data_IF_923510842574
#
_entry.id   IF_923510842574
#
_cell.length_a   1.000
_cell.length_b   1.000
_cell.length_c   1.000
_cell.angle_alpha   90.00
_cell.angle_beta   90.00
_cell.angle_gamma   90.00
#
_symmetry.space_group_name_H-M   'P 1'
#
loop_
_entity.id
_entity.type
_entity.pdbx_description
1 polymer ?
#
# COMPACT_ATOMS: atom_id res chain seq x y z
N UNK A 1 14.91 -20.63 12.70
CA UNK A 1 13.45 -20.07 12.14
C UNK A 1 12.97 -20.78 10.63
N UNK A 2 11.95 -20.66 10.41
CA UNK A 2 11.45 -20.95 9.08
C UNK A 2 10.92 -19.90 8.10
N UNK A 3 11.23 -18.70 8.44
CA UNK A 3 10.82 -17.70 7.75
C UNK A 3 12.10 -16.25 8.20
N UNK A 4 11.81 -15.51 6.67
CA UNK A 4 12.89 -14.53 6.28
C UNK A 4 11.93 -13.35 7.12
N UNK A 5 10.92 -13.18 7.12
CA UNK A 5 9.90 -12.30 7.18
C UNK A 5 8.58 -12.26 7.84
N UNK A 6 8.09 -11.59 8.43
CA UNK A 6 6.65 -11.72 8.89
C UNK A 6 5.88 -10.41 8.17
N UNK A 7 4.28 -10.60 7.57
CA UNK A 7 3.72 -10.07 6.86
C UNK A 7 2.52 -9.69 7.59
N UNK A 8 2.61 -8.14 8.35
CA UNK A 8 0.95 -8.41 9.09
C UNK A 8 -0.10 -7.52 8.08
N UNK A 9 -1.35 -8.22 7.42
CA UNK A 9 -2.04 -7.09 6.38
C UNK A 9 -3.63 -7.18 7.05
N UNK A 10 -4.11 -6.69 6.63
CA UNK A 10 -5.60 -6.71 7.06
C UNK A 10 -6.34 -5.38 6.61
N UNK A 11 -7.56 -5.05 6.76
CA UNK A 11 -8.08 -3.91 6.16
C UNK A 11 -8.03 -2.88 7.20
N UNK A 12 -8.42 -1.23 6.84
CA UNK A 12 -7.67 0.18 6.95
C UNK A 12 -8.55 -0.24 8.15
N UNK A 13 -8.28 0.28 9.70
CA UNK A 13 -8.53 0.85 11.23
C UNK A 13 -8.80 -0.74 11.70
N UNK A 14 -8.40 -1.90 11.20
CA UNK A 14 -8.38 -2.69 12.14
C UNK A 14 -7.04 -2.99 13.22
N UNK A 15 -6.27 -1.94 13.41
CA UNK A 15 -5.51 -1.96 14.79
C UNK A 15 -3.66 -2.57 14.22
N UNK A 16 -3.66 -2.84 12.84
CA UNK A 16 -2.17 -3.96 12.64
C UNK A 16 -1.22 -2.68 12.79
N UNK A 17 -1.10 -1.68 12.70
CA UNK A 17 0.33 -0.54 13.10
C UNK A 17 0.45 -1.68 14.66
N UNK A 18 -0.27 -0.79 15.33
CA UNK A 18 -0.08 -1.26 16.76
C UNK A 18 0.32 -2.64 17.17
N UNK A 19 -0.19 -3.71 16.68
CA UNK A 19 -0.02 -4.88 16.69
C UNK A 19 1.31 -4.87 16.02
N UNK A 20 1.91 -4.68 15.13
CA UNK A 20 3.13 -4.81 14.35
C UNK A 20 4.01 -3.83 15.45
N UNK A 21 3.81 -2.73 15.70
CA UNK A 21 4.91 -2.44 16.66
C UNK A 21 5.16 -3.04 17.85
N UNK A 22 4.12 -3.38 18.81
CA UNK A 22 4.25 -4.21 19.72
C UNK A 22 4.79 -5.87 19.69
N UNK A 23 4.29 -6.77 18.58
CA UNK A 23 5.31 -7.42 18.13
C UNK A 23 7.14 -7.03 17.62
N UNK A 24 7.29 -5.56 16.93
CA UNK A 24 8.76 -5.07 16.74
C UNK A 24 9.27 -5.41 18.07
N UNK A 25 8.86 -4.57 18.86
CA UNK A 25 9.29 -4.11 20.34
C UNK A 25 9.76 -5.65 21.34
N UNK A 26 8.40 -6.57 21.15
CA UNK A 26 9.10 -7.70 21.73
C UNK A 26 9.75 -8.46 20.90
N UNK A 27 10.18 -8.62 19.85
CA UNK A 27 11.30 -9.53 18.99
C UNK A 27 12.44 -8.37 18.77
N UNK A 28 12.80 -7.38 19.84
CA UNK A 28 13.53 -6.35 18.56
C UNK A 28 13.71 -6.41 17.63
N UNK A 29 13.15 -6.08 16.86
CA UNK A 29 13.39 -5.94 15.19
C UNK A 29 12.76 -4.73 14.65
N UNK A 30 12.73 -4.31 13.59
CA UNK A 30 12.04 -2.91 13.02
C UNK A 30 11.09 -3.26 11.64
N UNK A 31 10.12 -2.51 11.62
CA UNK A 31 9.24 -2.93 10.27
C UNK A 31 9.14 -1.53 9.32
N UNK A 32 9.16 -2.43 8.31
CA UNK A 32 8.71 -2.06 6.46
C UNK A 32 7.92 -1.58 6.21
N UNK A 33 7.37 -0.60 5.97
CA UNK A 33 5.76 -0.07 5.68
C UNK A 33 5.61 -0.39 4.45
N UNK A 34 4.76 -1.03 4.10
CA UNK A 34 4.19 -1.78 3.07
C UNK A 34 2.93 -0.83 2.19
N UNK A 35 2.99 0.94 2.94
CA UNK A 35 2.02 1.75 2.22
C UNK A 35 2.02 2.60 1.49
N UNK A 36 1.74 2.49 0.31
CA UNK A 36 2.40 3.18 -0.80
C UNK A 36 1.88 4.85 -0.80
N UNK A 37 1.45 5.19 -0.01
CA UNK A 37 1.06 6.93 0.51
C UNK A 37 1.58 7.40 1.61
N UNK A 38 2.83 6.78 2.84
CA UNK A 38 3.07 6.85 3.90
C UNK A 38 4.46 6.87 3.49
N UNK A 39 4.99 7.16 2.44
CA UNK A 39 5.94 6.95 1.31
C UNK A 39 6.55 8.67 1.36
N UNK A 40 5.21 9.48 1.20
CA UNK A 40 5.38 11.38 1.17
C UNK A 40 5.48 11.82 2.54
N UNK A 41 6.88 12.57 2.19
CA UNK A 41 6.63 13.66 3.53
C UNK A 41 5.52 14.84 3.87
N UNK A 42 5.27 14.66 5.28
CA UNK A 42 4.47 16.26 5.28
C UNK A 42 3.11 15.76 5.11
N UNK A 43 2.66 14.32 4.50
CA UNK A 43 1.43 13.52 4.06
C UNK A 43 1.40 12.91 5.00
N UNK A 44 1.19 13.65 6.52
CA UNK A 44 0.59 12.61 7.78
C UNK A 44 -0.81 12.18 7.87
N UNK A 45 -1.90 13.47 8.41
CA UNK A 45 -3.27 13.17 8.68
C UNK A 45 -3.81 12.54 7.46
N UNK A 46 -3.77 12.62 6.16
CA UNK A 46 -4.48 11.99 5.17
C UNK A 46 -3.58 10.74 4.55
N UNK A 47 -2.39 10.20 4.94
CA UNK A 47 -1.69 8.73 4.63
C UNK A 47 -1.99 8.32 6.34
N UNK A 48 -2.68 8.59 6.91
CA UNK A 48 -2.17 7.89 8.33
C UNK A 48 -0.93 7.30 8.80
N UNK A 49 0.11 8.57 8.73
CA UNK A 49 1.34 7.89 9.83
C UNK A 49 1.20 8.24 11.41
N UNK A 50 0.08 7.30 11.93
CA UNK A 50 0.20 7.45 13.34
C UNK A 50 1.66 7.25 14.13
N UNK A 51 2.48 7.59 13.96
CA UNK A 51 3.76 7.64 14.37
C UNK A 51 3.90 7.47 15.86
N UNK A 52 3.26 7.86 16.35
CA UNK A 52 2.84 7.23 17.90
C UNK A 52 2.73 5.91 18.12
N UNK A 53 2.36 4.93 17.22
CA UNK A 53 1.86 3.84 17.12
C UNK A 53 3.31 3.12 17.53
N UNK A 54 4.24 3.55 17.04
CA UNK A 54 5.45 2.82 16.72
C UNK A 54 6.20 3.03 18.34
N UNK A 55 5.92 4.22 19.09
CA UNK A 55 6.28 3.98 20.36
C UNK A 55 5.16 2.61 21.37
N UNK A 56 6.07 1.72 22.12
CA UNK A 56 5.73 0.89 22.66
C UNK A 56 6.19 0.64 23.67
N UNK A 57 5.34 1.31 25.22
CA UNK A 57 6.35 1.29 26.89
C UNK A 57 7.44 2.46 26.40
N UNK A 58 7.49 3.35 26.19
CA UNK A 58 8.59 3.64 25.60
C UNK A 58 9.59 3.83 25.08
N UNK A 59 9.91 2.69 24.43
CA UNK A 59 10.89 2.14 23.34
C UNK A 59 10.09 2.40 21.76
N UNK A 60 10.90 3.36 21.00
CA UNK A 60 10.76 3.41 19.79
C UNK A 60 10.97 2.72 19.11
N UNK A 61 10.27 1.95 18.37
CA UNK A 61 10.73 0.66 17.21
C UNK A 61 10.80 1.94 16.02
N UNK A 62 11.90 1.36 15.56
CA UNK A 62 12.32 1.21 14.40
C UNK A 62 11.59 1.38 13.15
N UNK A 63 11.36 2.18 11.51
CA UNK A 63 10.67 2.14 10.32
C UNK A 63 11.17 1.92 9.26
N UNK A 64 10.80 1.83 8.12
CA UNK A 64 11.35 1.71 6.85
C UNK A 64 10.36 2.47 5.97
N UNK A 65 10.59 2.88 5.21
CA UNK A 65 9.75 3.50 3.99
C UNK A 65 8.72 4.26 4.11
N UNK A 66 8.55 5.25 5.10
CA UNK A 66 8.15 5.99 5.49
C UNK A 66 8.65 7.67 5.50
N UNK A 67 8.47 8.43 4.95
CA UNK A 67 8.59 9.90 4.44
C UNK A 67 10.03 9.96 3.88
N UNK A 68 10.21 8.71 2.69
CA UNK A 68 11.20 8.83 1.91
C UNK A 68 11.26 9.83 0.49
N UNK A 69 10.19 10.35 -0.09
CA UNK A 69 9.88 10.74 -1.01
C UNK A 69 9.12 12.54 -0.92
N UNK A 70 9.33 13.61 -1.31
CA UNK A 70 8.55 14.25 -1.33
C UNK A 70 7.42 14.28 -1.92
N UNK A 71 6.04 15.49 -1.93
CA UNK A 71 4.95 15.09 -2.67
C UNK A 71 5.22 16.16 -3.97
N UNK A 72 4.69 15.69 -4.84
CA UNK A 72 4.85 15.75 -6.34
C UNK A 72 5.36 14.93 -6.92
N UNK A 73 6.31 14.13 -6.67
CA UNK A 73 6.68 12.21 -6.81
C UNK A 73 5.69 11.14 -7.39
N UNK A 74 6.22 11.00 -8.10
CA UNK A 74 4.76 9.32 -8.30
C UNK A 74 5.92 8.28 -8.42
N UNK A 75 5.58 8.21 -6.77
CA UNK A 75 6.23 6.85 -6.45
C UNK A 75 5.07 5.71 -7.14
N UNK A 76 6.01 4.12 -7.26
CA UNK A 76 5.49 3.78 -7.98
C UNK A 76 6.19 1.89 -7.53
N UNK A 77 5.14 0.86 -7.37
CA UNK A 77 5.85 -0.24 -7.53
C UNK A 77 7.14 -0.77 -7.53
N UNK A 78 7.98 -0.53 -8.77
CA UNK A 78 8.99 -0.95 -9.39
C UNK A 78 10.00 -0.30 -8.11
N UNK A 79 9.91 1.30 -7.67
CA UNK A 79 10.61 1.79 -6.82
C UNK A 79 10.23 1.08 -5.18
N UNK A 80 9.46 1.11 -5.04
CA UNK A 80 9.34 0.57 -3.82
C UNK A 80 9.78 -1.15 -3.57
N UNK A 81 9.69 -1.92 -4.28
CA UNK A 81 10.19 -3.06 -4.60
C UNK A 81 11.52 -3.19 -4.16
N UNK A 82 12.26 -2.64 -4.91
CA UNK A 82 13.69 -1.71 -4.75
C UNK A 82 14.28 -1.37 -3.43
N UNK A 83 13.33 -0.01 -2.97
CA UNK A 83 13.44 0.16 -1.86
C UNK A 83 13.54 -0.64 -0.42
N UNK A 84 12.79 -1.40 -0.67
CA UNK A 84 11.90 -2.51 0.24
C UNK A 84 13.06 -3.91 0.35
N UNK A 85 13.75 -4.38 -0.82
CA UNK A 85 14.65 -4.76 -0.59
C UNK A 85 16.47 -4.09 0.12
N UNK A 86 16.44 -3.24 0.07
CA UNK A 86 17.49 -2.68 0.52
C UNK A 86 17.14 -2.39 2.02
N UNK A 87 15.85 -1.91 2.71
CA UNK A 87 15.60 -1.53 4.39
C UNK A 87 15.79 -3.27 4.49
N UNK A 88 14.98 -4.69 3.99
CA UNK A 88 15.08 -5.49 3.98
C UNK A 88 16.46 -6.30 4.70
N UNK A 89 17.12 -6.04 3.42
CA UNK A 89 18.99 -6.65 3.50
C UNK A 89 19.31 -6.24 4.17
N UNK A 90 19.15 -5.36 4.80
CA UNK A 90 19.62 -4.42 6.22
C UNK A 90 19.41 -5.00 7.53
N UNK A 91 18.25 -5.01 7.57
CA UNK A 91 17.59 -5.74 8.75
C UNK A 91 17.77 -7.25 8.95
N UNK A 92 18.33 -7.78 7.64
CA UNK A 92 18.46 -9.12 7.86
C UNK A 92 19.82 -9.02 8.14
N UNK A 93 20.88 -8.37 7.86
CA UNK A 93 22.66 -8.40 7.93
C UNK A 93 22.82 -8.34 9.14
N UNK A 94 21.88 -7.54 10.55
CA UNK A 94 21.92 -7.52 11.59
C UNK A 94 21.81 -8.40 12.49
N UNK A 95 20.82 -9.82 11.63
CA UNK A 95 20.48 -11.26 12.21
C UNK A 95 18.94 -10.81 12.56
N UNK A 96 18.26 -9.98 12.48
CA UNK A 96 17.22 -9.24 12.93
C UNK A 96 16.46 -10.12 11.69
N UNK A 97 14.47 -10.05 12.20
CA UNK A 97 13.55 -11.06 11.37
C UNK A 97 12.32 -9.76 11.10
N UNK A 98 12.43 -9.22 9.91
CA UNK A 98 12.34 -7.97 9.47
C UNK A 98 10.45 -8.44 9.66
N UNK A 99 9.41 -6.96 10.11
CA UNK A 99 8.38 -7.19 10.20
C UNK A 99 7.65 -5.90 8.42
N UNK A 100 6.95 -6.75 7.84
CA UNK A 100 6.24 -5.98 7.14
C UNK A 100 4.85 -5.57 7.66
N UNK A 101 4.39 -4.48 7.44
CA UNK A 101 3.13 -3.82 8.16
C UNK A 101 2.62 -2.93 7.21
N UNK A 102 1.18 -3.20 6.99
CA UNK A 102 0.32 -2.72 6.15
C UNK A 102 0.46 -3.32 4.84
N UNK A 103 -0.39 -2.25 4.06
CA UNK A 103 -0.02 -2.61 2.42
C UNK A 103 -1.16 -2.70 1.57
N UNK A 104 -1.09 -1.92 0.28
CA UNK A 104 -1.88 -2.21 -0.92
C UNK A 104 -1.77 -3.16 -1.24
N UNK A 105 -2.42 -4.03 -1.61
CA UNK A 105 -2.58 -5.74 -2.05
C UNK A 105 -1.28 -5.87 -3.01
N UNK A 106 -1.01 -4.91 -3.95
CA UNK A 106 -0.05 -5.14 -5.16
C UNK A 106 1.42 -5.07 -4.53
N UNK A 107 1.40 -4.22 -3.56
CA UNK A 107 2.73 -3.75 -2.63
C UNK A 107 2.77 -5.12 -1.90
N UNK A 108 1.77 -5.82 -1.09
CA UNK A 108 2.84 -6.76 -0.32
C UNK A 108 2.73 -8.29 -1.58
N UNK A 109 1.78 -8.28 -2.47
CA UNK A 109 2.26 -9.16 -3.23
C UNK A 109 3.78 -9.27 -4.28
N UNK A 110 3.92 -7.91 -4.83
CA UNK A 110 5.19 -7.31 -5.46
C UNK A 110 6.21 -8.21 -4.72
N UNK A 111 6.03 -8.32 -3.45
CA UNK A 111 7.69 -8.86 -2.50
C UNK A 111 7.17 -10.18 -2.25
N UNK A 112 6.11 -10.99 -1.74
CA UNK A 112 5.76 -12.50 -1.42
C UNK A 112 5.89 -13.34 -2.39
N UNK A 113 5.45 -12.87 -3.90
CA UNK A 113 5.49 -13.83 -5.13
C UNK A 113 6.90 -13.39 -5.67
N UNK A 114 7.77 -11.97 -5.62
CA UNK A 114 8.86 -11.80 -6.01
C UNK A 114 8.49 -11.08 -7.66
N UNK A 115 7.62 -10.38 -7.62
CA UNK A 115 7.07 -10.18 -9.05
C UNK A 115 8.43 -9.27 -9.97
N UNK A 116 8.93 -10.01 -10.99
CA UNK A 116 9.81 -9.23 -11.62
C UNK A 116 9.50 -7.67 -12.37
N UNK A 117 9.89 -6.96 -11.59
CA UNK A 117 9.67 -5.46 -11.75
C UNK A 117 10.96 -4.95 -12.82
N UNK A 118 10.78 -4.17 -13.73
CA UNK A 118 11.59 -3.68 -14.52
C UNK A 118 11.80 -2.20 -14.73
N UNK A 119 12.33 -1.35 -14.71
CA UNK A 119 12.36 0.31 -15.00
C UNK A 119 11.97 0.28 -16.24
N UNK A 120 10.27 0.08 -16.63
CA UNK A 120 10.06 0.31 -17.40
C UNK A 120 9.78 2.02 -18.15
N UNK A 121 11.05 2.40 -19.56
CA UNK A 121 10.89 4.33 -19.04
C UNK A 121 9.15 4.59 -19.92
N UNK A 122 8.81 5.61 -20.52
CA UNK A 122 7.93 6.03 -21.43
C UNK A 122 8.12 6.00 -22.59
N UNK A 123 7.45 5.20 -23.69
CA UNK A 123 8.00 5.07 -24.65
C UNK A 123 7.09 6.30 -25.64
N UNK A 124 7.72 7.19 -26.15
CA UNK A 124 6.43 8.37 -26.39
C UNK A 124 5.73 8.06 -27.66
N UNK A 125 6.52 7.56 -28.56
CA UNK A 125 6.42 7.06 -30.37
C UNK A 125 5.29 6.20 -29.94
N UNK A 126 4.90 4.98 -29.12
CA UNK A 126 4.08 3.91 -28.62
C UNK A 126 2.65 4.31 -28.48
N UNK A 127 2.84 5.31 -27.42
CA UNK A 127 1.81 5.93 -26.80
C UNK A 127 1.04 6.82 -27.38
N UNK A 128 1.38 7.67 -28.76
CA UNK A 128 1.18 8.45 -29.42
C UNK A 128 0.68 7.45 -30.31
N UNK A 129 0.95 6.59 -31.19
CA UNK A 129 0.37 5.59 -32.05
C UNK A 129 -1.11 4.67 -31.39
N UNK A 130 -1.32 4.63 -30.19
CA UNK A 130 -2.05 3.67 -29.55
C UNK A 130 -3.26 4.62 -28.81
N UNK A 131 -2.69 6.52 -28.75
CA UNK A 131 -3.36 6.77 -28.07
C UNK A 131 -4.93 7.24 -29.15
N UNK A 132 -5.08 7.17 -29.91
CA UNK A 132 -6.60 7.06 -30.68
C UNK A 132 -7.33 5.93 -30.62
N UNK A 133 -6.53 4.42 -29.82
CA UNK A 133 -7.42 3.33 -30.10
C UNK A 133 -8.75 3.04 -28.91
N UNK A 134 -9.71 2.36 -29.03
CA UNK A 134 -10.27 2.28 -28.40
C UNK A 134 -10.19 1.40 -27.23
N UNK A 135 -10.40 0.98 -26.54
CA UNK A 135 -10.09 0.23 -25.01
C UNK A 135 -10.76 -1.14 -25.05
N UNK A 136 -11.18 -1.60 -26.07
CA UNK A 136 -11.54 -2.68 -26.71
C UNK A 136 -10.16 -3.02 -27.58
N UNK A 137 -9.58 -1.96 -28.85
CA UNK A 137 -8.26 -2.54 -29.66
C UNK A 137 -7.15 -2.44 -28.62
N UNK A 138 -7.24 -2.11 -27.33
CA UNK A 138 -5.95 -1.68 -26.49
C UNK A 138 -5.96 -3.36 -25.91
N UNK A 139 -7.33 -3.73 -25.62
CA UNK A 139 -7.35 -5.23 -24.93
C UNK A 139 -6.97 -6.21 -25.71
N UNK A 140 -7.46 -6.05 -26.94
CA UNK A 140 -6.72 -7.18 -28.04
C UNK A 140 -5.20 -7.05 -28.03
N UNK A 141 -4.57 -5.81 -28.67
CA UNK A 141 -3.60 -5.86 -28.59
C UNK A 141 -2.95 -6.13 -27.12
N UNK A 142 -3.07 -5.84 -25.93
CA UNK A 142 -2.48 -6.69 -25.01
C UNK A 142 -2.39 -7.85 -24.70
N UNK A 143 -3.82 -8.65 -24.76
CA UNK A 143 -4.01 -10.63 -24.84
C UNK A 143 -3.24 -11.10 -26.04
N UNK A 144 -2.01 -10.30 -27.03
CA UNK A 144 -1.31 -10.93 -27.65
C UNK A 144 -0.24 -10.88 -26.90
N UNK A 145 0.16 -9.99 -25.51
CA UNK A 145 1.61 -10.06 -25.42
C UNK A 145 1.04 -10.82 -24.05
N UNK A 146 0.14 -11.42 -23.57
CA UNK A 146 -0.21 -12.12 -21.81
C UNK A 146 -1.61 -12.41 -22.04
N UNK A 147 -2.11 -13.54 -21.24
CA UNK A 147 -3.20 -14.09 -20.70
C UNK A 147 -3.78 -12.89 -19.54
N UNK A 148 -4.58 -12.34 -20.13
CA UNK A 148 -5.25 -11.36 -19.07
C UNK A 148 -6.00 -12.04 -17.92
N UNK A 149 -5.43 -11.76 -16.27
CA UNK A 149 -5.78 -12.52 -15.62
C UNK A 149 -6.44 -11.51 -14.93
N UNK A 150 -6.89 -10.09 -14.68
CA UNK A 150 -7.43 -9.30 -14.42
C UNK A 150 -7.67 -8.58 -15.41
N UNK A 151 -9.02 -7.20 -14.96
CA UNK A 151 -9.18 -6.31 -15.74
C UNK A 151 -8.65 -5.11 -15.17
N UNK A 152 -7.98 -4.93 -14.58
CA UNK A 152 -7.51 -4.35 -13.69
C UNK A 152 -6.68 -3.06 -14.61
N UNK A 153 -6.00 -4.07 -15.47
CA UNK A 153 -4.72 -3.17 -17.09
C UNK A 153 -5.32 -2.87 -17.91
N UNK A 154 -7.03 -3.31 -18.12
CA UNK A 154 -7.70 -3.13 -19.09
C UNK A 154 -9.20 -2.17 -18.54
N UNK A 155 -8.93 -1.37 -17.67
CA UNK A 155 -10.22 -0.50 -17.35
C UNK A 155 -9.84 0.61 -17.54
N UNK A 156 -9.01 1.42 -17.76
CA UNK A 156 -8.93 2.50 -18.39
C UNK A 156 -7.79 2.46 -19.53
N UNK A 157 -8.25 3.30 -21.00
CA UNK A 157 -7.12 3.82 -22.18
C UNK A 157 -5.39 3.52 -21.44
N UNK A 158 -5.73 4.59 -20.65
CA UNK A 158 -4.40 4.85 -20.14
C UNK A 158 -3.43 3.81 -19.65
N UNK A 159 -4.47 3.13 -18.66
CA UNK A 159 -3.62 1.37 -17.96
C UNK A 159 -3.74 0.85 -19.18
N UNK A 160 -4.39 0.42 -20.17
CA UNK A 160 -4.11 -0.79 -21.26
C UNK A 160 -2.79 -0.02 -22.15
N UNK A 161 -2.68 1.07 -22.73
CA UNK A 161 -1.54 1.47 -22.98
C UNK A 161 -0.36 1.34 -22.32
N UNK A 162 0.05 1.94 -20.51
CA UNK A 162 1.23 1.81 -20.19
C UNK A 162 1.29 0.13 -19.64
N UNK A 163 0.20 -0.91 -19.90
CA UNK A 163 0.42 -2.45 -19.94
C UNK A 163 0.84 -3.01 -21.24
N UNK A 164 0.39 -2.64 -22.32
CA UNK A 164 1.45 -2.75 -23.73
C UNK A 164 2.97 -2.77 -23.90
N UNK A 165 3.13 -0.64 -23.50
CA UNK A 165 4.68 0.07 -23.16
C UNK A 165 5.35 -1.22 -21.78
N UNK A 166 4.86 -1.89 -21.11
CA UNK A 166 5.75 -2.78 -20.05
C UNK A 166 5.74 -4.18 -20.92
N UNK A 167 4.75 -4.63 -21.73
CA UNK A 167 5.61 -6.25 -22.08
C UNK A 167 6.25 -5.82 -23.32
N UNK A 168 6.31 -4.84 -24.31
CA UNK A 168 6.85 -4.76 -25.26
C UNK A 168 8.41 -4.35 -25.00
N UNK A 169 8.60 -3.50 -24.20
CA UNK A 169 9.68 -3.33 -23.39
C UNK A 169 10.43 -4.74 -22.66
N UNK A 170 9.05 -5.68 -21.99
CA UNK A 170 10.07 -6.82 -21.48
C UNK A 170 10.56 -7.71 -22.80
N UNK A 171 10.45 -7.84 -24.00
CA UNK A 171 10.68 -8.67 -24.78
C UNK A 171 11.45 -8.33 -25.60
N UNK A 172 12.41 -6.60 -25.33
CA UNK A 172 13.25 -6.12 -25.64
C UNK A 172 14.79 -6.27 -24.66
N UNK A 173 14.34 -7.18 -23.15
CA UNK A 173 15.32 -7.49 -22.09
C UNK A 173 15.66 -8.71 -22.10
N UNK A 174 16.98 -9.34 -21.54
CA UNK A 174 17.09 -10.58 -21.21
C UNK A 174 16.37 -10.54 -19.67
N UNK A 175 15.71 -11.71 -20.30
CA UNK A 175 14.79 -12.48 -18.94
C UNK A 175 15.30 -13.16 -17.95
N UNK A 176 17.00 -13.04 -18.45
CA UNK A 176 17.26 -13.33 -16.84
C UNK A 176 18.24 -12.75 -16.10
N UNK A 177 18.30 -11.46 -16.11
CA UNK A 177 18.47 -10.32 -15.55
C UNK A 177 18.01 -9.89 -14.50
N UNK A 178 18.40 -10.46 -13.39
CA UNK A 178 17.76 -10.25 -11.51
C UNK A 178 16.63 -11.05 -11.69
N UNK A 179 16.62 -12.01 -10.86
CA UNK A 179 15.27 -12.59 -10.04
C UNK A 179 15.54 -11.76 -8.78
N UNK A 180 14.33 -11.58 -8.39
CA UNK A 180 13.70 -11.22 -7.02
C UNK A 180 13.82 -12.39 -6.13
N UNK A 181 14.48 -12.19 -4.86
CA UNK A 181 14.83 -13.17 -4.13
C UNK A 181 13.91 -14.01 -3.54
N UNK A 182 13.44 -15.20 -3.23
CA UNK A 182 12.49 -15.87 -2.59
C UNK A 182 13.19 -15.76 -1.21
N UNK A 183 11.58 -15.62 -0.90
CA UNK A 183 11.10 -14.79 0.75
C UNK A 183 9.39 -15.43 1.04
N UNK A 184 10.42 -16.46 2.49
CA UNK A 184 9.42 -17.22 3.05
C UNK A 184 8.81 -16.21 4.23
N UNK A 185 7.37 -15.87 4.35
CA UNK A 185 7.03 -15.06 4.70
C UNK A 185 6.16 -15.67 5.74
N UNK A 186 5.95 -15.59 7.31
CA UNK A 186 4.97 -16.11 8.28
C UNK A 186 3.65 -14.77 7.70
N UNK A 187 2.76 -14.80 6.94
CA UNK A 187 1.62 -13.66 6.84
C UNK A 187 0.30 -14.06 8.30
N UNK A 188 0.10 -13.11 8.85
CA UNK A 188 -0.62 -12.68 9.67
C UNK A 188 -2.02 -11.78 9.13
N UNK A 189 -2.68 -12.35 9.06
CA UNK A 189 -3.82 -11.22 8.41
C UNK A 189 -4.60 -10.54 10.10
N UNK A 190 -5.00 -9.77 10.07
CA UNK A 190 -6.06 -9.23 10.87
C UNK A 190 -7.58 -8.83 10.88
N UNK A 191 -8.26 -9.54 11.14
CA UNK A 191 -9.88 -10.07 11.46
C UNK A 191 -10.12 -8.88 11.84
N UNK A 192 -11.72 -8.18 11.86
CA UNK A 192 -12.18 -7.49 12.47
C UNK A 192 -13.37 -7.49 11.95
N UNK A 193 -14.69 -7.53 13.17
CA UNK A 193 -16.17 -7.07 12.98
C UNK A 193 -16.18 -6.21 11.71
N UNK A 194 -17.28 -6.62 10.71
CA UNK A 194 -17.40 -5.67 9.91
C UNK A 194 -17.79 -3.90 10.33
N UNK A 195 -19.51 -4.25 11.30
CA UNK A 195 -19.76 -2.90 11.65
C UNK A 195 -19.26 -2.39 12.67
N UNK A 196 -18.30 -2.73 13.53
CA UNK A 196 -16.95 -2.32 14.36
C UNK A 196 -16.03 -1.53 13.73
N UNK A 197 -15.56 -2.36 13.00
CA UNK A 197 -14.50 -2.05 11.38
C UNK A 197 -15.10 -0.01 10.94
N UNK A 198 -16.44 -0.48 10.60
CA UNK A 198 -17.19 1.11 9.97
C UNK A 198 -17.16 2.13 11.27
N UNK A 199 -17.41 1.70 12.39
CA UNK A 199 -17.62 2.58 12.98
C UNK A 199 -16.22 2.76 13.54
N UNK A 200 -14.86 2.32 13.36
CA UNK A 200 -13.52 3.05 13.73
C UNK A 200 -13.24 4.05 12.11
N UNK A 201 -13.77 3.41 11.38
CA UNK A 201 -13.24 4.08 10.09
C UNK A 201 -13.93 5.89 10.40
N UNK A 202 -15.19 5.65 10.52
CA UNK A 202 -16.16 6.98 10.92
C UNK A 202 -15.26 8.00 11.73
N UNK A 203 -15.12 6.89 12.65
CA UNK A 203 -14.53 7.82 13.58
C UNK A 203 -13.22 8.55 13.75
N UNK A 204 -12.36 7.64 13.42
CA UNK A 204 -10.65 8.47 13.12
C UNK A 204 -11.13 8.97 11.94
N UNK A 205 -12.03 9.26 10.46
CA UNK A 205 -11.87 10.39 10.00
C UNK A 205 -12.24 12.10 10.68
N UNK A 206 -13.44 11.53 11.54
CA UNK A 206 -13.73 12.59 11.57
C UNK A 206 -12.76 12.58 12.94
N UNK A 207 -11.97 12.34 13.83
CA UNK A 207 -10.93 12.85 14.49
C UNK A 207 -9.45 13.28 14.12
N UNK A 208 -9.39 13.17 12.85
CA UNK A 208 -8.47 13.69 11.88
C UNK A 208 -8.96 14.97 11.03
N UNK A 209 -10.06 15.09 10.73
CA UNK A 209 -10.65 16.18 10.25
C UNK A 209 -10.76 17.27 11.42
N UNK A 210 -10.76 16.85 12.57
CA UNK A 210 -10.44 17.96 13.81
C UNK A 210 -9.09 18.22 14.03
N UNK A 211 -8.05 17.63 13.62
CA UNK A 211 -6.54 17.73 13.84
C UNK A 211 -6.09 17.96 12.87
N UNK A 212 -7.04 19.06 11.94
CA UNK A 212 -5.88 19.72 10.67
C UNK A 212 -5.97 19.01 9.45
N UNK A 213 -6.68 17.83 9.09
CA UNK A 213 -6.30 16.94 7.68
C UNK A 213 -6.78 17.76 6.81
N UNK A 214 -7.50 18.78 7.04
CA UNK A 214 -7.77 20.02 5.73
C UNK A 214 -6.52 20.76 5.29
N UNK A 215 -6.23 21.34 6.37
CA UNK A 215 -5.25 21.80 6.65
C UNK A 215 -3.87 21.76 6.37
N UNK A 216 -3.25 20.12 6.17
CA UNK A 216 -2.68 19.67 5.91
C UNK A 216 -2.58 19.30 4.33
N UNK A 217 -4.24 19.35 3.43
CA UNK A 217 -3.96 19.74 2.02
C UNK A 217 -4.02 21.35 1.39
N UNK A 218 -3.88 21.84 2.01
CA UNK A 218 -4.07 23.85 2.14
C UNK A 218 -2.95 24.07 2.01
N UNK A 219 -1.93 23.82 2.95
CA UNK A 219 -0.49 23.80 3.12
C UNK A 219 0.10 23.16 2.35
N UNK A 220 -0.16 22.54 1.59
CA UNK A 220 0.50 21.48 0.25
C UNK A 220 -0.08 22.15 -1.25
N UNK A 221 -1.27 22.92 -1.23
CA UNK A 221 -1.97 22.94 -2.37
C UNK A 221 -0.54 24.40 -1.94
N UNK A 222 -0.57 25.64 -0.90
CA UNK A 222 -0.27 27.15 -1.23
C UNK A 222 1.70 26.76 -1.39
N UNK A 223 2.12 25.82 -1.09
CA UNK A 223 3.45 25.42 -1.58
C UNK A 223 3.85 24.79 -2.59
N UNK A 224 2.80 25.05 -3.53
CA UNK A 224 2.75 24.62 -5.43
C UNK A 224 2.20 23.51 -5.88
N UNK A 225 1.97 22.35 -4.68
CA UNK A 225 2.01 20.94 -5.28
C UNK A 225 0.62 21.27 -6.22
N UNK A 226 0.73 20.69 -7.25
CA UNK A 226 -0.69 20.81 -8.28
C UNK A 226 -1.70 19.96 -7.53
N UNK A 227 -3.21 20.33 -7.80
CA UNK A 227 -4.19 19.80 -7.35
C UNK A 227 -4.15 18.60 -7.95
N UNK A 228 -3.98 18.12 -9.03
CA UNK A 228 -4.20 17.19 -9.74
C UNK A 228 -3.08 16.13 -9.27
N UNK A 229 -1.73 16.39 -8.83
CA UNK A 229 -0.83 15.54 -7.77
C UNK A 229 -1.51 14.93 -6.93
N UNK A 230 -1.80 16.23 -5.73
CA UNK A 230 -2.37 15.66 -4.64
C UNK A 230 -4.10 14.45 -4.64
N UNK A 231 -4.77 15.01 -5.71
CA UNK A 231 -5.92 13.76 -5.82
C UNK A 231 -5.24 11.94 -6.74
N UNK A 232 -4.27 12.29 -7.18
CA UNK A 232 -3.63 10.84 -7.37
C UNK A 232 -3.02 10.19 -6.12
N UNK A 233 -2.43 11.11 -5.09
CA UNK A 233 -2.57 10.43 -4.02
C UNK A 233 -3.48 9.72 -3.12
N UNK A 234 -4.53 9.74 -3.60
CA UNK A 234 -5.47 8.64 -2.56
C UNK A 234 -7.06 9.09 -2.42
N UNK A 235 -7.73 8.34 -1.28
CA UNK A 235 -8.60 8.87 -1.51
C UNK A 235 -8.81 10.12 -0.35
N UNK A 236 -8.46 10.13 0.49
CA UNK A 236 -8.23 11.14 1.18
C UNK A 236 -7.79 12.32 0.54
N UNK A 237 -6.57 12.71 0.25
CA UNK A 237 -6.12 13.83 -0.59
C UNK A 237 -7.06 14.46 -1.90
N UNK A 238 -7.63 13.16 -2.67
CA UNK A 238 -8.31 13.33 -3.99
C UNK A 238 -9.47 14.97 -3.20
N UNK A 239 -10.45 13.66 -1.89
CA UNK A 239 -11.46 14.57 -1.66
C UNK A 239 -11.68 15.89 -0.90
N UNK A 240 -10.10 15.87 0.07
CA UNK A 240 -9.92 16.97 0.55
C UNK A 240 -9.62 18.44 -0.18
N UNK A 241 -8.77 18.30 -1.36
CA UNK A 241 -8.25 18.75 -2.03
C UNK A 241 -9.40 19.44 -2.83
N UNK A 242 -10.28 18.53 -3.36
CA UNK A 242 -11.15 18.82 -4.78
C UNK A 242 -12.86 19.64 -3.42
N UNK A 243 -12.40 19.73 -2.25
CA UNK A 243 -12.67 20.62 -0.99
C UNK A 243 -12.40 22.12 -1.32
N UNK A 244 -10.84 21.78 -0.73
CA UNK A 244 -9.99 22.76 -0.56
C UNK A 244 -9.93 24.37 -2.07
N UNK A 245 -10.12 23.20 -3.10
CA UNK A 245 -10.23 24.37 -4.52
C UNK A 245 -11.68 24.82 -4.91
N UNK A 246 -12.81 24.35 -3.81
CA UNK A 246 -14.18 24.72 -4.05
C UNK A 246 -14.93 23.54 -4.97
N UNK A 247 -14.69 22.72 -5.00
CA UNK A 247 -15.24 21.63 -6.11
C UNK A 247 -16.28 20.69 -5.07
N UNK A 248 -16.26 20.84 -4.04
CA UNK A 248 -17.39 20.32 -3.14
C UNK A 248 -17.30 21.20 -1.57
N UNK A 249 -18.26 21.33 -1.10
CA UNK A 249 -19.04 21.43 -0.10
C UNK A 249 -18.39 19.97 1.17
N UNK A 250 -17.98 20.71 1.99
CA UNK A 250 -17.24 20.10 3.16
C UNK A 250 -18.14 19.19 3.67
N UNK A 251 -19.51 18.53 3.46
CA UNK A 251 -20.48 18.03 3.97
C UNK A 251 -20.63 17.07 2.80
N UNK A 252 -20.61 17.31 1.18
CA UNK A 252 -19.94 16.62 0.48
C UNK A 252 -18.99 15.70 0.37
N UNK A 253 -18.07 16.26 0.77
CA UNK A 253 -16.29 15.97 0.77
C UNK A 253 -16.44 14.78 1.88
N UNK A 254 -16.56 15.03 3.07
CA UNK A 254 -17.34 14.14 4.20
C UNK A 254 -17.68 13.07 3.81
N UNK A 255 -18.82 13.15 3.48
CA UNK A 255 -19.97 12.27 2.98
C UNK A 255 -19.23 11.15 1.64
N UNK A 256 -18.58 11.56 1.01
CA UNK A 256 -17.84 10.84 -0.46
C UNK A 256 -16.67 10.64 0.00
N UNK A 257 -15.87 10.82 0.80
CA UNK A 257 -14.62 10.21 1.31
C UNK A 257 -15.03 9.26 2.28
N UNK A 258 -15.81 9.56 3.67
CA UNK A 258 -16.43 8.60 4.32
C UNK A 258 -16.91 6.67 3.46
N UNK A 259 -17.91 6.92 2.38
CA UNK A 259 -18.17 6.26 1.39
C UNK A 259 -17.39 5.37 0.74
N UNK A 260 -16.13 6.18 0.65
CA UNK A 260 -15.00 5.65 -0.37
C UNK A 260 -13.71 5.20 0.63
N UNK A 261 -13.65 5.70 1.84
CA UNK A 261 -13.12 4.57 2.77
C UNK A 261 -13.75 3.03 3.38
N UNK A 262 -14.79 3.22 3.52
CA UNK A 262 -15.60 1.91 3.24
C UNK A 262 -15.80 0.65 2.19
N UNK A 263 -15.51 1.17 1.06
CA UNK A 263 -15.84 0.70 0.10
C UNK A 263 -13.67 0.18 -0.47
N UNK A 264 -13.24 0.80 0.28
CA UNK A 264 -11.86 0.73 0.38
C UNK A 264 -11.21 -0.58 1.22
N UNK A 265 -11.80 -0.40 2.47
CA UNK A 265 -11.74 -1.83 3.50
C UNK A 265 -12.20 -2.72 3.26
N UNK A 266 -13.37 -2.60 1.97
CA UNK A 266 -14.13 -3.88 1.44
C UNK A 266 -13.58 -4.80 0.35
N UNK A 267 -12.55 -3.74 -1.02
CA UNK A 267 -12.02 -4.08 -1.64
C UNK A 267 -10.64 -4.77 -1.27
N UNK A 268 -10.13 -4.08 -0.18
CA UNK A 268 -9.03 -4.87 0.76
C UNK A 268 -9.43 -6.22 1.20
N UNK A 269 -9.80 -6.34 1.86
CA UNK A 269 -10.70 -7.75 2.07
C UNK A 269 -10.58 -8.64 1.36
N UNK A 270 -11.11 -7.84 0.37
CA UNK A 270 -11.47 -9.03 -1.47
C UNK A 270 -10.20 -9.65 -1.87
N UNK A 271 -9.15 -8.39 -1.82
CA UNK A 271 -7.49 -8.47 -2.21
C UNK A 271 -7.38 -9.73 -1.14
N UNK A 272 -7.36 -10.07 0.01
CA UNK A 272 -6.86 -10.78 0.80
C UNK A 272 -7.51 -12.35 0.77
N UNK A 273 -8.74 -12.47 0.38
CA UNK A 273 -9.24 -13.31 0.06
C UNK A 273 -8.73 -13.87 -1.21
N UNK A 274 -8.63 -13.14 -2.07
CA UNK A 274 -7.80 -13.34 -3.32
C UNK A 274 -6.51 -13.96 -2.94
N UNK A 275 -5.98 -13.29 -2.12
CA UNK A 275 -4.57 -14.17 -2.45
C UNK A 275 -3.96 -15.76 -1.38
N UNK A 276 -5.39 -15.93 -0.73
CA UNK A 276 -5.43 -17.11 -0.64
C UNK A 276 -6.23 -17.84 -1.45
N UNK A 277 -7.00 -17.32 -2.20
CA UNK A 277 -7.29 -18.44 -3.66
C UNK A 277 -6.22 -18.71 -4.51
N UNK A 278 -5.14 -17.46 -4.06
CA UNK A 278 -3.72 -17.43 -5.09
C UNK A 278 -2.69 -18.88 -4.67
N UNK A 279 -3.27 -19.01 -3.38
CA UNK A 279 -2.26 -19.95 -2.61
C UNK A 279 -1.12 -19.60 -1.43
N UNK A 280 -1.67 -18.47 -1.25
CA UNK A 280 -1.23 -17.82 0.14
C UNK A 280 -2.22 -18.33 1.35
N UNK A 281 -0.81 -18.83 2.54
CA UNK A 281 -1.48 -19.39 3.50
C UNK A 281 -1.46 -17.98 4.94
N UNK A 282 -2.76 -17.63 4.80
CA UNK A 282 -2.90 -16.32 6.53
C UNK A 282 -3.26 -16.79 7.16
N UNK A 283 -2.45 -16.38 8.46
CA UNK A 283 -2.97 -17.15 9.43
C UNK A 283 -4.07 -16.01 9.98
N UNK A 284 -5.30 -15.89 10.52
CA UNK A 284 -5.94 -14.69 10.69
C UNK A 284 -6.06 -14.73 12.00
N UNK A 285 -5.98 -13.52 12.95
CA UNK A 285 -6.25 -12.97 14.44
C UNK A 285 -7.24 -12.44 14.53
N UNK A 286 -8.05 -12.36 15.67
CA UNK A 286 -9.21 -11.59 16.00
C UNK A 286 -8.40 -9.73 16.41
N UNK A 287 -9.35 -8.79 15.75
CA UNK A 287 -8.70 -7.83 16.14
C UNK A 287 -8.83 -7.24 17.76
N UNK A 288 -10.29 -7.81 18.23
CA UNK A 288 -10.85 -7.47 19.10
C UNK A 288 -10.12 -7.66 20.72
N UNK A 289 -9.66 -9.45 20.27
CA UNK A 289 -9.14 -9.71 21.24
C UNK A 289 -7.69 -8.82 22.08
N UNK A 290 -6.94 -9.34 23.16
CA UNK A 290 -5.86 -8.41 23.47
C UNK A 290 -4.50 -8.35 23.07
N UNK A 291 -4.13 -7.22 22.55
CA UNK A 291 -3.21 -7.26 22.03
C UNK A 291 -1.87 -8.27 22.12
N UNK A 292 -1.54 -8.41 23.51
CA UNK A 292 -0.56 -8.94 24.22
C UNK A 292 -0.90 -10.42 23.58
N UNK A 293 -1.96 -11.13 23.83
CA UNK A 293 -2.73 -12.20 23.54
C UNK A 293 -2.31 -12.61 22.37
N UNK A 294 -2.64 -11.77 21.21
CA UNK A 294 -2.30 -11.48 19.74
C UNK A 294 -0.66 -11.49 19.51
N UNK A 295 -0.18 -10.56 19.92
CA UNK A 295 1.99 -11.05 19.93
C UNK A 295 2.18 -12.21 20.33
N UNK A 296 1.91 -13.04 21.54
CA UNK A 296 1.89 -14.68 21.70
C UNK A 296 1.48 -15.64 20.92
N UNK A 297 0.67 -15.11 20.55
CA UNK A 297 -0.12 -16.21 19.15
C UNK A 297 0.98 -16.14 17.87
N UNK A 298 1.12 -14.67 17.80
CA UNK A 298 1.96 -15.02 16.67
C UNK A 298 3.71 -15.50 17.04
N UNK A 299 4.08 -15.05 18.30
CA UNK A 299 5.65 -15.77 18.31
C UNK A 299 5.17 -16.93 18.51
N UNK A 300 4.38 -18.23 18.98
CA UNK A 300 4.44 -19.08 18.71
C UNK A 300 3.71 -19.85 17.14
N UNK A 301 3.90 -19.13 16.44
CA UNK A 301 3.75 -19.37 15.03
C UNK A 301 5.40 -19.06 14.87
N UNK A 302 5.92 -18.16 14.93
CA UNK A 302 7.47 -18.26 14.47
C UNK A 302 8.39 -19.68 15.35
N UNK A 303 8.38 -20.01 16.14
CA UNK A 303 8.93 -21.27 16.81
C UNK A 303 8.49 -22.71 15.76
#
# INVERSE_FOLDING_TARGET
>A
MNYDLITILGPTASGKTSLAAALAARLKTEIISGDSRQVYRRMDLGTGKDLSDYVVDGYKVSYHLIDIVEPGYKYNVFEYQRDFLVAYEDIKARGLLPILCKGTGMYLESILKGYRLLPVPENKELRESLASKSLEELTDILSRYKKLHNSTDVDTVKRAIRAIEIEEYYLTQDVNARSFPEIHSLIIGVDIDRDLRRQKITNRLKKRLQEGMVDEVKVLLKEGINPDDLIYYGLEYKYLTLYAVGKLSYDEMFSQLEIAIHQFAKRQMTWFRGMERRGFQIHWIDAEAPLNENVERIIDLIK
#
